data_IF_760061968403
#
_entry.id   IF_760061968403
#
_cell.length_a   1.000
_cell.length_b   1.000
_cell.length_c   1.000
_cell.angle_alpha   90.00
_cell.angle_beta   90.00
_cell.angle_gamma   90.00
#
_symmetry.space_group_name_H-M   'P 1'
#
loop_
_entity.id
_entity.type
_entity.pdbx_description
1 polymer ?
#
# COMPACT_ATOMS: atom_id res chain seq x y z
N UNK A 1 17.39 -11.23 -12.62
CA UNK A 1 16.61 -12.24 -12.33
C UNK A 1 15.85 -12.21 -11.47
N UNK A 2 14.60 -11.08 -11.76
CA UNK A 2 13.54 -10.72 -11.11
C UNK A 2 13.19 -11.50 -9.82
N UNK A 3 13.42 -10.24 -9.03
CA UNK A 3 12.33 -10.62 -7.70
C UNK A 3 11.46 -9.66 -7.64
N UNK A 4 11.32 -9.16 -8.72
CA UNK A 4 10.00 -7.76 -8.72
C UNK A 4 8.30 -8.01 -8.42
N UNK A 5 8.14 -8.96 -7.82
CA UNK A 5 6.73 -9.78 -7.73
C UNK A 5 6.75 -10.79 -6.70
N UNK A 6 7.13 -10.52 -5.76
CA UNK A 6 7.24 -10.80 -3.70
C UNK A 6 6.89 -9.15 -3.57
N UNK A 7 5.77 -9.46 -2.90
CA UNK A 7 4.68 -8.75 -2.38
C UNK A 7 6.23 -8.63 -0.93
N UNK A 8 6.04 -7.09 -0.58
CA UNK A 8 7.18 -6.57 0.72
C UNK A 8 6.01 -7.12 1.96
N UNK A 9 6.72 -8.28 2.26
CA UNK A 9 5.86 -8.88 3.53
C UNK A 9 6.79 -8.72 4.89
N UNK A 10 6.37 -8.31 6.30
CA UNK A 10 6.76 -7.84 6.92
C UNK A 10 6.07 -8.83 7.91
N UNK A 11 6.63 -9.08 8.84
CA UNK A 11 6.56 -10.09 9.82
C UNK A 11 7.06 -8.49 11.37
N UNK A 12 5.64 -8.74 11.67
CA UNK A 12 5.52 -7.81 13.25
C UNK A 12 5.33 -8.51 14.48
N UNK A 13 5.67 -8.51 15.55
CA UNK A 13 5.21 -8.90 16.46
C UNK A 13 4.78 -7.57 17.71
N UNK A 14 3.82 -8.19 17.95
CA UNK A 14 2.89 -7.26 18.98
C UNK A 14 3.20 -7.07 20.30
N UNK A 15 2.55 -6.19 21.24
CA UNK A 15 3.20 -5.97 22.61
C UNK A 15 2.81 -7.69 23.26
N UNK A 16 1.69 -8.30 22.76
CA UNK A 16 1.28 -9.58 23.24
C UNK A 16 2.56 -10.31 22.88
N UNK A 17 3.34 -10.70 22.08
CA UNK A 17 4.39 -11.65 21.50
C UNK A 17 3.40 -12.32 20.56
N UNK A 18 2.30 -11.80 19.97
CA UNK A 18 1.66 -12.50 18.74
C UNK A 18 2.30 -12.01 18.06
N UNK A 19 2.84 -12.66 16.73
CA UNK A 19 3.83 -12.40 15.31
C UNK A 19 2.34 -12.36 14.44
N UNK A 20 1.96 -11.39 13.78
CA UNK A 20 1.02 -11.09 12.35
C UNK A 20 2.07 -10.83 10.94
N UNK A 21 1.88 -11.39 9.89
CA UNK A 21 2.18 -11.01 8.89
C UNK A 21 1.50 -9.38 8.29
N UNK A 22 2.32 -8.53 7.91
CA UNK A 22 1.93 -7.57 7.18
C UNK A 22 2.45 -7.63 5.80
N UNK A 23 1.43 -7.07 4.75
CA UNK A 23 2.17 -6.60 3.21
C UNK A 23 2.58 -5.16 3.36
N UNK A 24 2.98 -4.74 3.08
CA UNK A 24 3.66 -3.06 2.75
C UNK A 24 2.88 -2.71 1.21
N UNK A 25 2.13 -1.53 1.74
CA UNK A 25 1.15 -1.15 0.28
C UNK A 25 2.12 0.40 0.02
N UNK A 26 2.91 1.15 0.82
CA UNK A 26 3.53 1.80 0.53
C UNK A 26 4.67 2.57 1.77
N UNK A 27 5.23 3.29 1.42
CA UNK A 27 6.37 4.38 2.46
C UNK A 27 6.57 5.13 1.90
N UNK A 28 6.32 6.24 2.77
CA UNK A 28 6.54 7.54 2.48
C UNK A 28 7.43 8.62 3.70
N UNK A 29 8.46 9.35 3.43
CA UNK A 29 9.19 10.37 4.45
C UNK A 29 8.13 11.77 4.20
N UNK A 30 7.89 11.93 5.47
CA UNK A 30 7.56 13.19 5.73
C UNK A 30 7.87 13.91 7.19
N UNK A 31 8.96 15.15 6.94
CA UNK A 31 9.40 15.82 7.54
C UNK A 31 11.12 15.33 7.81
N UNK A 32 11.07 14.74 9.03
CA UNK A 32 12.27 13.68 9.61
C UNK A 32 11.97 12.98 9.90
N UNK A 33 10.51 11.96 9.37
CA UNK A 33 10.16 10.90 10.03
C UNK A 33 9.69 10.00 9.21
N UNK A 34 9.64 8.61 8.55
CA UNK A 34 9.24 7.91 7.83
C UNK A 34 7.94 6.81 8.47
N UNK A 35 6.89 6.50 7.44
CA UNK A 35 5.98 6.40 7.50
C UNK A 35 5.16 4.90 6.46
N UNK A 36 5.06 3.88 7.17
CA UNK A 36 4.68 2.47 6.31
C UNK A 36 3.09 2.63 6.71
N UNK A 37 2.97 2.45 5.34
CA UNK A 37 1.43 1.40 5.07
C UNK A 37 0.97 0.16 4.85
N UNK A 38 0.33 -0.38 5.63
CA UNK A 38 1.18 -1.74 5.76
C UNK A 38 -0.76 -2.65 6.05
N UNK A 39 -1.04 -3.58 5.37
CA UNK A 39 -2.34 -3.93 5.27
C UNK A 39 -2.03 -5.35 5.88
N UNK A 40 -2.67 -6.25 7.29
CA UNK A 40 -2.67 -7.47 7.28
C UNK A 40 -2.85 -8.53 6.17
N UNK A 41 -1.49 -9.11 6.26
CA UNK A 41 -1.62 -10.55 5.13
C UNK A 41 -2.03 -11.86 6.04
N UNK A 42 -3.16 -12.46 5.02
CA UNK A 42 -3.78 -13.88 5.45
C UNK A 42 -3.46 -14.77 4.55
N UNK A 43 -2.87 -15.76 4.71
CA UNK A 43 -2.87 -16.93 3.65
C UNK A 43 -4.41 -17.34 3.03
N UNK A 44 -5.26 -17.12 3.96
CA UNK A 44 -6.43 -17.72 3.12
C UNK A 44 -7.77 -15.90 2.59
N UNK A 45 -7.95 -16.52 1.54
CA UNK A 45 -8.50 -15.14 0.79
C UNK A 45 -9.92 -15.24 1.74
N UNK A 46 -10.49 -16.47 2.33
CA UNK A 46 -11.83 -16.36 2.94
C UNK A 46 -11.84 -15.07 4.15
N UNK A 47 -11.12 -14.98 4.85
CA UNK A 47 -10.33 -13.50 5.84
C UNK A 47 -10.37 -12.87 5.46
N UNK A 48 -9.47 -12.45 3.95
CA UNK A 48 -9.19 -11.16 3.22
C UNK A 48 -10.70 -10.69 2.86
N UNK A 49 -11.56 -11.80 2.35
CA UNK A 49 -12.79 -10.84 2.35
C UNK A 49 -13.76 -10.73 3.24
N UNK A 50 -13.91 -10.86 4.45
CA UNK A 50 -14.19 -10.05 5.08
C UNK A 50 -13.70 -8.74 6.39
N UNK A 51 -12.20 -8.58 6.01
CA UNK A 51 -11.71 -7.94 6.23
C UNK A 51 -11.32 -6.28 5.33
N UNK A 52 -12.00 -5.54 5.61
CA UNK A 52 -12.21 -4.22 4.29
C UNK A 52 -11.02 -3.60 3.97
N UNK A 53 -10.09 -3.67 3.80
CA UNK A 53 -8.61 -3.24 3.70
C UNK A 53 -8.50 -2.51 4.98
N UNK A 54 -8.19 -3.06 5.95
CA UNK A 54 -7.89 -2.26 7.33
C UNK A 54 -6.24 -1.90 7.19
N UNK A 55 -6.28 -0.77 6.51
CA UNK A 55 -4.50 0.00 6.48
C UNK A 55 -4.03 0.39 7.95
N UNK A 56 -3.20 0.13 8.08
CA UNK A 56 -2.29 0.20 9.82
C UNK A 56 -1.46 0.96 9.15
N UNK A 57 -1.08 2.15 9.87
CA UNK A 57 0.36 3.13 9.97
C UNK A 57 0.84 3.50 10.85
N UNK A 58 2.17 2.67 10.62
CA UNK A 58 3.31 2.95 11.30
C UNK A 58 4.58 3.92 11.73
N UNK A 59 5.07 4.46 11.98
CA UNK A 59 6.28 5.27 12.29
C UNK A 59 7.50 4.33 12.30
N UNK A 60 8.62 4.58 11.23
CA UNK A 60 9.92 4.26 11.50
C UNK A 60 10.68 4.74 12.91
N UNK A 61 11.23 4.39 13.80
CA UNK A 61 11.42 4.40 14.80
C UNK A 61 13.48 3.75 15.08
N UNK A 62 13.84 4.60 15.96
CA UNK A 62 15.42 3.79 15.90
C UNK A 62 15.12 3.13 17.63
N UNK A 63 15.23 2.11 17.86
CA UNK A 63 15.80 1.57 19.20
C UNK A 63 16.82 2.09 19.97
N UNK A 64 17.05 1.36 20.89
CA UNK A 64 18.72 1.91 21.70
C UNK A 64 20.09 0.97 21.36
N UNK A 65 19.34 0.05 20.29
CA UNK A 65 20.42 -0.51 19.02
C UNK A 65 20.81 -0.09 18.06
N UNK A 66 19.86 1.11 17.95
CA UNK A 66 19.71 1.92 16.29
C UNK A 66 19.32 0.51 15.55
N UNK A 67 18.64 -0.23 15.54
CA UNK A 67 17.65 -1.14 14.71
C UNK A 67 16.46 -0.04 14.60
N UNK A 68 16.03 -0.36 12.81
CA UNK A 68 15.11 0.31 12.57
C UNK A 68 13.84 -0.48 13.09
N UNK A 69 12.69 -0.25 14.15
CA UNK A 69 11.47 -0.49 14.57
C UNK A 69 10.06 0.45 14.10
N UNK A 70 9.19 -0.42 13.80
CA UNK A 70 8.05 0.20 13.36
C UNK A 70 7.00 0.41 14.65
N UNK A 71 6.43 1.52 14.88
CA UNK A 71 5.80 2.02 16.33
C UNK A 71 4.41 2.63 15.91
N UNK A 72 3.79 2.77 16.68
CA UNK A 72 2.36 3.49 16.39
C UNK A 72 2.50 5.03 16.75
N UNK A 73 2.06 5.56 15.58
CA UNK A 73 2.20 7.09 15.78
C UNK A 73 0.95 7.57 17.09
N UNK A 74 1.94 7.67 17.92
CA UNK A 74 0.97 8.58 19.23
C UNK A 74 0.26 9.78 19.14
N UNK A 75 0.33 10.80 17.94
CA UNK A 75 -0.28 12.02 17.74
C UNK A 75 -1.36 11.89 16.84
N UNK A 76 -2.65 11.72 17.30
CA UNK A 76 -4.08 11.39 16.44
C UNK A 76 -4.26 12.37 15.51
N UNK A 77 -3.47 13.71 15.57
CA UNK A 77 -3.91 14.61 14.09
C UNK A 77 -2.40 14.33 13.15
N UNK A 78 -1.62 13.54 13.32
CA UNK A 78 -0.36 13.37 12.47
C UNK A 78 -0.72 11.90 11.96
N UNK A 79 -1.46 10.93 12.58
CA UNK A 79 -2.47 9.92 12.41
C UNK A 79 -3.65 10.08 10.98
N UNK A 80 -3.94 10.88 11.53
CA UNK A 80 -5.03 11.37 10.56
C UNK A 80 -4.78 11.79 9.28
N UNK A 81 -3.44 13.08 9.03
CA UNK A 81 -3.43 13.70 8.41
C UNK A 81 -2.35 12.45 7.63
N UNK A 82 -1.35 11.70 8.01
CA UNK A 82 -0.82 10.69 7.39
C UNK A 82 -1.58 9.93 6.80
N UNK A 83 -2.27 9.22 7.18
CA UNK A 83 -3.09 8.15 6.64
C UNK A 83 -3.87 8.90 5.42
N UNK A 84 -4.68 10.01 5.66
CA UNK A 84 -4.99 10.50 4.68
C UNK A 84 -4.01 10.85 3.54
N UNK A 85 -2.67 11.31 3.80
CA UNK A 85 -1.70 11.63 2.10
C UNK A 85 -1.49 9.56 1.73
N UNK A 86 -1.59 9.04 2.32
CA UNK A 86 -1.54 7.51 2.21
C UNK A 86 -2.40 6.84 1.62
N UNK A 87 -3.97 7.23 1.74
CA UNK A 87 -5.13 7.00 1.01
C UNK A 87 -5.06 7.74 0.22
N UNK A 88 -5.04 8.67 -0.46
CA UNK A 88 -4.91 9.65 -1.31
C UNK A 88 -3.62 8.99 -2.47
N UNK A 89 -2.74 8.28 -1.88
CA UNK A 89 -1.39 7.78 -2.94
C UNK A 89 -1.79 6.62 -3.29
N UNK A 90 -2.52 5.80 -2.43
CA UNK A 90 -3.02 4.23 -2.82
C UNK A 90 -4.25 4.64 -3.42
N UNK A 91 -5.05 5.12 -3.81
CA UNK A 91 -5.82 5.87 -3.93
C UNK A 91 -5.95 5.83 -5.84
N UNK A 92 -4.42 6.64 -5.81
CA UNK A 92 -4.05 7.28 -7.46
C UNK A 92 -3.15 6.21 -8.09
N UNK A 93 -2.64 5.14 -6.90
CA UNK A 93 -2.06 3.92 -7.81
C UNK A 93 -3.31 3.03 -7.90
N UNK A 94 -4.35 2.71 -7.60
CA UNK A 94 -5.57 2.04 -7.57
C UNK A 94 -5.96 2.49 -9.26
N UNK A 95 -6.06 3.46 -9.34
CA UNK A 95 -7.17 4.24 -10.40
C UNK A 95 -6.37 3.97 -11.41
N UNK A 96 -5.12 4.22 -11.63
CA UNK A 96 -4.31 3.78 -12.77
C UNK A 96 -4.50 2.37 -13.58
N UNK A 97 -4.47 1.35 -12.54
CA UNK A 97 -4.30 0.26 -13.04
C UNK A 97 -5.53 -0.62 -14.21
N UNK A 98 -6.99 0.43 -14.24
CA UNK A 98 -8.40 0.29 -15.14
C UNK A 98 -7.48 0.55 -16.37
N UNK A 99 -6.68 1.58 -16.46
CA UNK A 99 -6.50 2.06 -17.98
C UNK A 99 -5.43 1.58 -18.53
N UNK A 100 -5.03 -0.01 -18.25
CA UNK A 100 -3.82 -0.96 -19.53
C UNK A 100 -5.05 -1.93 -19.99
N UNK A 101 -6.04 -2.06 -20.52
CA UNK A 101 -6.49 -2.65 -21.65
C UNK A 101 -6.37 -1.73 -23.12
N UNK A 102 -5.40 -1.66 -23.32
CA UNK A 102 -4.93 -0.80 -24.72
C UNK A 102 -3.71 -1.51 -25.50
N UNK A 103 -3.70 -3.45 -25.51
CA UNK A 103 -2.92 -3.93 -26.21
C UNK A 103 -4.00 -5.15 -27.07
N UNK A 104 -4.56 -4.34 -28.12
CA UNK A 104 -4.74 -4.87 -29.41
C UNK A 104 -6.30 -4.52 -30.26
N UNK A 105 -5.47 -3.07 -30.52
CA UNK A 105 -6.63 -1.98 -31.14
C UNK A 105 -5.72 -1.90 -32.28
N UNK A 106 -5.37 -2.29 -33.45
CA UNK A 106 -4.84 -1.48 -34.55
C UNK A 106 -5.70 -1.14 -35.42
N UNK A 107 -5.99 0.44 -34.35
CA UNK A 107 -6.38 1.37 -35.49
C UNK A 107 -5.90 1.64 -36.86
N UNK A 108 -5.55 1.15 -37.34
CA UNK A 108 -5.00 1.79 -38.98
C UNK A 108 -6.56 3.03 -39.38
N UNK A 109 -6.79 3.65 -39.05
CA UNK A 109 -7.06 5.33 -39.65
C UNK A 109 -8.03 4.88 -41.13
N UNK A 110 -9.35 5.38 -40.59
CA UNK A 110 -10.38 5.67 -41.83
C UNK A 110 -11.55 5.76 -41.56
N UNK A 111 -11.80 6.41 -40.52
CA UNK A 111 -13.35 7.52 -40.39
C UNK A 111 -13.41 8.36 -41.19
N UNK A 112 -13.77 8.27 -42.30
CA UNK A 112 -14.47 9.40 -43.15
C UNK A 112 -15.75 9.09 -43.57
N UNK A 113 -16.93 10.10 -42.45
CA UNK A 113 -18.08 10.59 -42.84
C UNK A 113 -18.50 10.17 -44.18
N UNK A 114 -19.81 9.53 -44.55
CA UNK A 114 -20.64 10.38 -45.05
C UNK A 114 -22.17 9.55 -45.05
N UNK A 115 -22.90 10.16 -44.58
CA UNK A 115 -25.05 9.84 -44.71
C UNK A 115 -25.31 9.48 -46.27
N UNK A 116 -25.33 8.33 -46.65
CA UNK A 116 -26.67 8.32 -47.61
C UNK A 116 -26.81 7.13 -47.92
#
# INVERSE_FOLDING_TARGET
MDNEFLPDLYELEDENGDKQTFELLDAMEYGDEKYYALTPYYENGDEALEDSGDVVILKAEYDENNDEILASIEDDDEYEKIGQMFMERIDEMFEFDDEDEDDDCGCGCGCHDHLS
#
